data_IF_959715829427
#
_entry.id   IF_959715829427
#
_cell.length_a   1.000
_cell.length_b   1.000
_cell.length_c   1.000
_cell.angle_alpha   90.00
_cell.angle_beta   90.00
_cell.angle_gamma   90.00
#
_symmetry.space_group_name_H-M   'P 1'
#
loop_
_entity.id
_entity.type
_entity.pdbx_description
1 polymer ?
#
# COMPACT_ATOMS: atom_id res chain seq x y z
N UNK A 1 43.78 -6.68 -59.58
CA UNK A 1 43.70 -6.55 -58.17
C UNK A 1 42.59 -6.02 -57.41
N UNK A 2 41.80 -7.22 -57.45
CA UNK A 2 40.95 -6.73 -55.87
C UNK A 2 40.36 -5.22 -55.37
N UNK A 3 39.11 -5.15 -55.85
CA UNK A 3 38.25 -4.12 -54.98
C UNK A 3 38.20 -4.77 -53.87
N UNK A 4 37.65 -4.22 -52.58
CA UNK A 4 37.56 -4.63 -51.30
C UNK A 4 36.67 -3.45 -50.96
N UNK A 5 35.48 -3.61 -50.70
CA UNK A 5 34.93 -2.50 -50.09
C UNK A 5 34.60 -2.37 -48.53
N UNK A 6 34.87 -0.98 -48.39
CA UNK A 6 34.89 -0.56 -46.82
C UNK A 6 33.35 -1.01 -46.55
N UNK A 7 33.27 -1.74 -45.44
CA UNK A 7 31.81 -2.45 -45.05
C UNK A 7 31.45 -0.89 -44.06
N UNK A 8 30.57 0.20 -44.01
CA UNK A 8 29.63 0.99 -42.76
C UNK A 8 29.00 -0.08 -41.97
N UNK A 9 29.40 0.22 -40.54
CA UNK A 9 28.95 -0.49 -39.59
C UNK A 9 28.24 0.33 -38.80
N UNK A 10 26.68 0.54 -39.18
CA UNK A 10 25.74 1.15 -38.25
C UNK A 10 25.75 0.55 -37.08
N UNK A 11 26.03 1.96 -36.01
CA UNK A 11 25.59 1.40 -34.58
C UNK A 11 24.20 1.63 -34.25
N UNK A 12 23.20 0.78 -33.66
CA UNK A 12 22.10 1.12 -33.70
C UNK A 12 21.70 0.82 -32.16
N UNK A 13 21.41 2.31 -31.41
CA UNK A 13 20.92 2.50 -29.73
C UNK A 13 20.13 0.92 -29.03
N UNK A 14 20.63 0.70 -27.99
CA UNK A 14 19.90 -0.35 -27.63
C UNK A 14 19.11 0.26 -26.43
N UNK A 15 17.74 0.01 -26.69
CA UNK A 15 17.26 0.53 -25.77
C UNK A 15 16.70 -0.67 -24.11
N UNK A 16 17.26 0.11 -23.20
CA UNK A 16 17.10 -0.34 -21.95
C UNK A 16 15.92 -0.64 -21.63
N UNK A 17 15.36 -1.52 -21.59
CA UNK A 17 13.90 -2.38 -21.04
C UNK A 17 14.15 -2.15 -19.41
N UNK A 18 13.55 -1.48 -18.76
CA UNK A 18 13.22 -1.39 -17.50
C UNK A 18 12.06 -2.56 -16.49
N UNK A 19 12.55 -3.80 -16.56
CA UNK A 19 11.49 -4.99 -15.85
C UNK A 19 11.62 -4.20 -14.12
N UNK A 20 10.71 -4.04 -13.95
CA UNK A 20 10.11 -3.73 -12.50
C UNK A 20 9.55 -5.37 -11.74
N UNK A 21 10.92 -5.48 -10.93
CA UNK A 21 10.48 -6.43 -10.31
C UNK A 21 9.26 -6.05 -9.34
N UNK A 22 8.31 -6.75 -8.85
CA UNK A 22 7.29 -6.80 -8.15
C UNK A 22 7.97 -7.14 -7.11
N UNK A 23 8.17 -6.17 -5.90
CA UNK A 23 8.86 -6.24 -4.44
C UNK A 23 7.73 -7.09 -4.02
N UNK A 24 6.81 -8.36 -3.47
CA UNK A 24 6.56 -8.87 -2.14
C UNK A 24 7.21 -8.65 -1.12
N UNK A 25 6.38 -8.73 -0.22
CA UNK A 25 6.99 -8.44 1.22
C UNK A 25 8.11 -9.27 1.45
N UNK A 26 9.40 -9.27 2.40
CA UNK A 26 10.13 -10.05 3.30
C UNK A 26 9.68 -10.06 4.08
N UNK A 27 8.34 -10.94 4.43
CA UNK A 27 7.99 -11.58 6.08
C UNK A 27 9.57 -12.29 6.80
N UNK A 28 9.98 -11.35 7.25
CA UNK A 28 11.23 -12.11 8.22
C UNK A 28 10.50 -13.63 8.61
N UNK A 29 11.32 -14.67 7.95
CA UNK A 29 11.28 -16.00 8.59
C UNK A 29 11.66 -15.92 9.64
N UNK A 30 11.21 -16.39 10.62
CA UNK A 30 11.55 -17.36 11.75
C UNK A 30 12.52 -18.51 11.38
N UNK A 31 13.41 -19.04 12.30
CA UNK A 31 14.23 -19.77 11.89
C UNK A 31 13.83 -20.98 11.87
N UNK A 32 12.72 -21.45 12.12
CA UNK A 32 12.32 -23.07 12.80
C UNK A 32 11.49 -23.36 11.06
N UNK A 33 12.02 -22.54 9.88
CA UNK A 33 11.63 -23.02 9.11
C UNK A 33 12.56 -23.69 7.68
N UNK A 34 13.57 -24.30 8.35
CA UNK A 34 14.66 -25.12 7.68
C UNK A 34 14.23 -26.50 7.06
N UNK A 35 13.35 -27.15 7.83
CA UNK A 35 13.45 -28.32 8.20
C UNK A 35 11.62 -28.98 7.49
N UNK A 36 11.56 -28.07 6.45
CA UNK A 36 10.51 -28.90 6.01
C UNK A 36 11.07 -30.22 4.44
N UNK A 37 10.59 -31.23 4.73
CA UNK A 37 10.76 -32.00 4.09
C UNK A 37 10.55 -32.35 2.92
N UNK A 38 10.33 -32.43 1.56
CA UNK A 38 9.36 -33.38 1.08
C UNK A 38 8.84 -34.75 1.31
N UNK A 39 8.30 -35.37 1.74
CA UNK A 39 7.84 -36.49 2.38
C UNK A 39 8.18 -37.80 1.08
N UNK A 40 8.48 -37.44 -0.30
CA UNK A 40 8.56 -38.36 -1.02
C UNK A 40 9.77 -38.71 -1.71
N UNK A 41 10.50 -37.40 -1.50
CA UNK A 41 12.07 -37.27 -2.84
C UNK A 41 12.99 -36.81 -1.25
N UNK A 42 12.32 -36.60 -0.23
CA UNK A 42 13.23 -36.55 0.93
C UNK A 42 13.91 -35.28 1.35
N UNK A 43 13.75 -34.10 -0.09
CA UNK A 43 14.72 -33.01 0.09
C UNK A 43 14.30 -32.35 0.48
N UNK A 44 15.06 -31.05 0.82
CA UNK A 44 14.58 -30.04 1.85
C UNK A 44 15.21 -29.09 1.06
N UNK A 45 14.36 -27.98 1.77
CA UNK A 45 14.44 -26.24 1.17
C UNK A 45 15.76 -25.82 1.22
N UNK A 46 16.50 -26.24 2.37
CA UNK A 46 17.80 -25.90 2.41
C UNK A 46 18.96 -26.46 1.60
N UNK A 47 18.53 -27.21 0.98
CA UNK A 47 19.63 -27.91 -0.15
C UNK A 47 19.32 -27.38 -1.61
N UNK A 48 18.09 -26.82 -1.54
CA UNK A 48 17.73 -26.25 -2.84
C UNK A 48 17.05 -24.35 -2.38
N UNK A 49 17.22 -23.83 -2.75
CA UNK A 49 16.39 -22.61 -1.62
C UNK A 49 14.70 -22.55 -3.26
N UNK A 50 15.24 -22.68 -4.00
CA UNK A 50 13.94 -22.56 -5.12
C UNK A 50 13.01 -23.82 -5.53
N UNK A 51 12.66 -24.66 -4.80
CA UNK A 51 12.13 -25.93 -4.06
C UNK A 51 10.78 -25.19 -3.66
N UNK A 52 9.60 -25.38 -4.18
CA UNK A 52 8.29 -25.10 -3.73
C UNK A 52 7.70 -26.29 -3.24
N UNK A 53 7.11 -26.23 -1.78
CA UNK A 53 6.24 -26.97 -1.47
C UNK A 53 5.07 -26.81 -1.80
N UNK A 54 3.89 -27.43 -2.30
CA UNK A 54 2.82 -27.19 -2.84
C UNK A 54 1.85 -28.12 -1.76
N UNK A 55 0.71 -27.71 -1.50
CA UNK A 55 -0.78 -28.45 -0.41
C UNK A 55 -1.50 -28.62 -1.62
N UNK A 56 -2.00 -29.61 -1.34
CA UNK A 56 -3.36 -30.27 -2.06
C UNK A 56 -4.49 -30.00 -1.23
N UNK A 57 -5.78 -30.56 -1.98
CA UNK A 57 -6.93 -30.50 -0.91
C UNK A 57 -6.82 -32.01 -0.27
N UNK A 58 -6.11 -32.90 0.18
CA UNK A 58 -5.80 -33.79 1.14
C UNK A 58 -4.82 -33.43 2.13
N UNK A 59 -4.65 -31.97 2.35
CA UNK A 59 -3.88 -31.12 3.30
C UNK A 59 -2.25 -31.40 3.64
N UNK A 60 -1.61 -32.58 2.51
CA UNK A 60 -0.02 -32.95 2.19
C UNK A 60 0.71 -31.74 1.46
N UNK A 61 1.76 -31.76 2.09
CA UNK A 61 2.74 -31.55 1.72
C UNK A 61 3.68 -31.69 0.63
N UNK A 62 3.50 -31.77 -0.95
CA UNK A 62 4.59 -32.45 -1.65
C UNK A 62 5.40 -31.24 -2.79
N UNK A 63 6.98 -31.11 -3.19
CA UNK A 63 7.79 -31.15 -3.86
C UNK A 63 7.05 -30.66 -5.29
N UNK A 64 7.24 -29.58 -5.81
CA UNK A 64 6.90 -29.55 -7.49
C UNK A 64 6.82 -30.54 -8.43
N UNK A 65 8.41 -30.88 -8.27
CA UNK A 65 9.13 -32.37 -9.03
C UNK A 65 8.30 -33.51 -8.73
N UNK A 66 8.04 -33.59 -7.14
CA UNK A 66 7.31 -35.19 -7.36
C UNK A 66 5.78 -34.63 -7.44
N UNK A 67 4.77 -33.82 -7.38
CA UNK A 67 3.60 -33.68 -7.82
C UNK A 67 3.89 -34.16 -9.64
N UNK A 68 4.67 -33.33 -9.97
CA UNK A 68 4.88 -33.62 -11.67
C UNK A 68 5.28 -34.51 -12.33
N UNK A 69 5.80 -35.30 -11.55
CA UNK A 69 6.17 -36.66 -11.67
C UNK A 69 4.64 -37.68 -11.25
N UNK A 70 4.28 -38.28 -10.25
CA UNK A 70 3.31 -38.61 -9.93
C UNK A 70 1.80 -38.39 -10.49
N UNK A 71 1.53 -36.84 -11.25
CA UNK A 71 0.77 -36.61 -11.74
C UNK A 71 0.49 -36.23 -12.71
N UNK A 72 1.66 -36.33 -13.70
CA UNK A 72 1.83 -36.85 -14.76
C UNK A 72 0.68 -37.29 -15.97
N UNK A 73 0.16 -38.16 -15.21
CA UNK A 73 -0.81 -39.40 -15.76
C UNK A 73 -1.79 -38.78 -16.01
N UNK A 74 -1.99 -37.56 -15.17
CA UNK A 74 -3.10 -36.98 -14.71
C UNK A 74 -3.66 -37.30 -13.39
N UNK A 75 -5.29 -37.21 -13.23
CA UNK A 75 -5.40 -37.50 -11.68
C UNK A 75 -5.16 -38.45 -10.78
N UNK A 76 -4.47 -38.65 -9.74
CA UNK A 76 -3.81 -40.05 -9.77
C UNK A 76 -4.34 -39.77 -7.70
N UNK A 77 -4.34 -40.81 -7.19
CA UNK A 77 -4.07 -41.25 -5.72
C UNK A 77 -2.95 -40.55 -5.06
N UNK A 78 -3.58 -39.61 -3.78
CA UNK A 78 -2.53 -39.03 -3.03
C UNK A 78 -1.38 -40.52 -2.30
N UNK A 79 -0.09 -40.34 -1.90
CA UNK A 79 0.74 -41.33 -1.42
C UNK A 79 0.66 -41.18 0.02
N UNK A 80 -0.27 -40.94 0.50
CA UNK A 80 -0.17 -40.69 2.24
C UNK A 80 -1.58 -40.87 2.59
N UNK A 81 -2.73 -40.15 1.92
CA UNK A 81 -4.30 -40.87 2.56
C UNK A 81 -5.03 -41.59 1.16
N UNK A 82 -4.37 -41.36 0.17
CA UNK A 82 -5.25 -42.76 -0.79
C UNK A 82 -6.37 -41.64 -1.90
N UNK A 83 -6.56 -39.87 -1.00
CA UNK A 83 -7.70 -39.72 -1.97
C UNK A 83 -7.22 -39.14 -3.37
N UNK A 84 -8.07 -39.19 -4.26
CA UNK A 84 -7.82 -38.82 -5.70
C UNK A 84 -7.41 -37.46 -5.56
N UNK A 85 -6.51 -37.02 -5.96
CA UNK A 85 -6.24 -35.60 -6.49
C UNK A 85 -5.55 -35.35 -8.06
N UNK A 86 -6.15 -33.82 -8.11
CA UNK A 86 -5.22 -33.49 -9.68
C UNK A 86 -4.09 -32.42 -9.59
N UNK A 87 -3.35 -32.33 -10.20
CA UNK A 87 -2.45 -31.40 -10.36
C UNK A 87 -2.95 -29.99 -9.92
N UNK A 88 -3.53 -29.27 -10.85
CA UNK A 88 -4.75 -28.01 -10.53
C UNK A 88 -4.73 -27.92 -9.29
N UNK A 89 -5.15 -28.82 -8.33
CA UNK A 89 -5.50 -28.76 -6.72
C UNK A 89 -4.83 -28.37 -5.95
N UNK A 90 -3.35 -28.32 -6.63
CA UNK A 90 -1.52 -28.05 -5.21
C UNK A 90 -1.91 -26.35 -5.48
N UNK A 91 -2.09 -25.60 -4.57
CA UNK A 91 -1.43 -24.43 -4.35
C UNK A 91 -0.10 -24.61 -3.70
N UNK A 92 0.11 -22.68 -3.94
CA UNK A 92 1.15 -22.66 -2.57
C UNK A 92 0.39 -22.52 -1.13
N UNK A 93 0.69 -22.96 -0.41
CA UNK A 93 0.65 -22.84 1.37
C UNK A 93 0.82 -21.05 1.31
N UNK A 94 -0.17 -20.58 1.63
CA UNK A 94 -0.01 -19.34 2.21
C UNK A 94 0.36 -19.29 3.91
N UNK A 95 -0.08 -20.70 4.33
CA UNK A 95 -0.02 -20.37 5.91
C UNK A 95 1.11 -21.85 6.19
N UNK A 96 1.72 -21.82 7.14
CA UNK A 96 2.62 -22.42 7.64
C UNK A 96 1.55 -23.97 8.60
N UNK A 97 0.58 -23.29 8.78
CA UNK A 97 -0.38 -24.31 9.48
C UNK A 97 -1.40 -24.55 8.55
N UNK A 98 -1.08 -25.81 8.23
CA UNK A 98 -1.97 -26.52 7.27
C UNK A 98 -3.50 -26.33 8.04
N UNK A 99 -3.64 -27.17 9.44
CA UNK A 99 -5.09 -26.94 10.06
C UNK A 99 -6.03 -25.39 9.73
N UNK A 100 -4.80 -24.34 9.87
CA UNK A 100 -5.58 -22.86 9.54
C UNK A 100 -5.23 -22.76 8.14
N UNK A 101 -5.17 -23.01 7.47
CA UNK A 101 -5.20 -23.06 6.00
C UNK A 101 -6.71 -23.82 5.88
N UNK A 102 -7.11 -25.01 6.26
CA UNK A 102 -8.26 -26.11 6.01
C UNK A 102 -9.64 -25.07 7.00
N UNK A 103 -9.32 -24.44 7.73
CA UNK A 103 -10.03 -23.47 8.70
C UNK A 103 -10.55 -22.75 7.93
N UNK A 104 -9.45 -21.86 7.16
CA UNK A 104 -9.87 -20.62 5.89
C UNK A 104 -10.57 -21.56 5.39
N UNK A 105 -10.44 -22.32 3.67
CA UNK A 105 -11.21 -22.86 3.12
C UNK A 105 -12.13 -23.24 3.45
N UNK A 106 -12.38 -23.53 4.59
CA UNK A 106 -14.22 -23.93 4.90
C UNK A 106 -14.80 -22.66 5.30
N UNK A 107 -14.24 -21.79 6.28
CA UNK A 107 -15.12 -20.59 6.60
C UNK A 107 -15.11 -19.77 5.23
N UNK A 108 -13.94 -20.12 4.47
CA UNK A 108 -14.63 -18.61 3.37
C UNK A 108 -15.93 -19.92 2.64
N UNK A 109 -15.43 -20.96 2.48
CA UNK A 109 -17.20 -21.63 1.99
C UNK A 109 -18.33 -21.37 2.64
N UNK A 110 -18.40 -21.11 3.87
CA UNK A 110 -19.85 -21.44 4.99
C UNK A 110 -20.11 -19.81 4.73
N UNK A 111 -18.92 -18.88 4.55
CA UNK A 111 -19.32 -17.06 4.37
C UNK A 111 -20.42 -16.94 3.16
N UNK A 112 -19.52 -17.72 2.22
CA UNK A 112 -20.27 -17.67 0.76
C UNK A 112 -21.74 -17.96 1.00
N UNK A 113 -21.86 -19.06 1.37
CA UNK A 113 -23.94 -19.28 1.79
C UNK A 113 -24.20 -18.30 2.58
N UNK A 114 -23.73 -18.32 3.88
CA UNK A 114 -24.13 -17.48 4.89
C UNK A 114 -23.70 -16.14 4.98
N UNK A 115 -24.27 -15.42 3.56
CA UNK A 115 -23.96 -13.51 3.61
C UNK A 115 -24.82 -13.13 4.05
N UNK A 116 -25.84 -13.40 5.62
CA UNK A 116 -26.85 -12.15 5.78
C UNK A 116 -26.12 -11.22 6.90
N UNK A 117 -25.96 -9.78 6.87
CA UNK A 117 -26.15 -8.63 7.04
C UNK A 117 -26.51 -8.55 8.71
N UNK A 118 -26.18 -7.92 9.67
CA UNK A 118 -26.73 -7.35 10.87
C UNK A 118 -28.21 -6.54 10.40
N UNK A 119 -28.36 -5.94 9.19
CA UNK A 119 -29.11 -5.01 8.75
C UNK A 119 -30.82 -5.92 8.13
N UNK A 120 -30.37 -7.21 8.07
CA UNK A 120 -31.33 -8.12 7.69
C UNK A 120 -31.79 -9.25 8.54
N UNK A 121 -31.69 -8.71 10.15
CA UNK A 121 -32.37 -8.78 11.45
C UNK A 121 -32.67 -7.96 12.07
N UNK A 122 -34.12 -7.94 12.49
CA UNK A 122 -34.80 -7.11 13.52
C UNK A 122 -33.64 -6.54 14.77
N UNK A 123 -33.03 -7.93 15.61
CA UNK A 123 -32.42 -7.47 16.48
C UNK A 123 -30.97 -7.89 16.21
N UNK A 124 -30.08 -7.36 17.31
CA UNK A 124 -28.69 -8.14 17.33
C UNK A 124 -28.40 -9.22 18.00
N UNK A 125 -29.66 -9.28 19.25
CA UNK A 125 -29.21 -10.57 19.67
C UNK A 125 -29.73 -11.96 18.64
N UNK A 126 -30.60 -11.38 17.68
CA UNK A 126 -30.75 -13.01 16.85
C UNK A 126 -29.49 -12.67 15.59
N UNK A 127 -29.12 -11.38 15.29
CA UNK A 127 -27.92 -11.75 14.63
C UNK A 127 -26.38 -12.67 15.58
N UNK A 128 -26.28 -12.31 16.36
CA UNK A 128 -25.32 -12.62 17.22
C UNK A 128 -25.61 -14.18 17.44
N UNK A 129 -26.92 -14.69 17.74
CA UNK A 129 -27.34 -16.26 17.79
C UNK A 129 -27.26 -16.39 16.57
N UNK A 130 -27.21 -15.49 15.32
CA UNK A 130 -27.03 -16.45 14.09
C UNK A 130 -26.03 -16.94 13.84
N UNK A 131 -24.78 -16.09 14.03
CA UNK A 131 -23.00 -15.87 14.19
C UNK A 131 -23.07 -17.40 14.80
N UNK A 132 -23.61 -17.38 15.91
CA UNK A 132 -23.02 -18.49 17.20
C UNK A 132 -23.50 -20.01 15.63
N UNK A 133 -24.43 -19.91 15.42
CA UNK A 133 -24.96 -21.04 14.38
C UNK A 133 -23.69 -21.56 13.50
N UNK A 134 -23.51 -20.19 12.52
CA UNK A 134 -22.57 -20.34 11.57
C UNK A 134 -21.62 -20.76 11.84
N UNK A 135 -20.40 -20.41 12.84
CA UNK A 135 -19.12 -20.79 13.59
C UNK A 135 -19.86 -22.41 14.59
N UNK A 136 -20.82 -23.00 15.18
CA UNK A 136 -20.88 -23.96 15.51
C UNK A 136 -20.88 -25.47 14.12
N UNK A 137 -21.08 -25.03 13.04
CA UNK A 137 -21.17 -25.38 11.62
C UNK A 137 -20.07 -25.57 11.35
N UNK A 138 -19.19 -24.60 11.03
CA UNK A 138 -17.95 -24.19 10.48
C UNK A 138 -16.88 -25.31 11.82
N UNK A 139 -17.13 -25.09 12.99
CA UNK A 139 -16.07 -25.94 14.06
C UNK A 139 -16.40 -27.51 13.95
N UNK A 140 -17.91 -27.88 13.36
CA UNK A 140 -17.97 -29.42 13.31
C UNK A 140 -17.37 -29.77 12.04
N UNK A 141 -17.56 -28.94 10.90
CA UNK A 141 -16.96 -29.43 9.47
C UNK A 141 -14.67 -29.19 9.70
N UNK A 142 -14.82 -28.47 10.66
CA UNK A 142 -13.25 -28.56 10.94
C UNK A 142 -12.85 -29.48 11.36
N UNK A 143 -13.29 -29.92 12.60
CA UNK A 143 -13.15 -31.04 13.50
C UNK A 143 -13.58 -32.66 12.83
N UNK A 144 -14.39 -32.07 12.08
CA UNK A 144 -14.94 -33.87 11.22
C UNK A 144 -16.17 -34.42 12.09
N UNK A 145 -16.74 -33.89 12.87
CA UNK A 145 -18.07 -33.74 13.98
C UNK A 145 -19.38 -33.91 12.59
N UNK A 146 -20.12 -34.97 12.72
CA UNK A 146 -20.93 -35.04 12.03
C UNK A 146 -21.23 -34.50 11.03
N UNK A 147 -20.18 -34.64 10.21
CA UNK A 147 -20.51 -34.17 8.55
C UNK A 147 -21.54 -34.24 7.62
N UNK A 148 -22.25 -35.29 8.05
CA UNK A 148 -23.54 -35.65 7.30
C UNK A 148 -24.53 -35.08 7.44
N UNK A 149 -24.63 -34.64 8.85
CA UNK A 149 -25.90 -33.73 9.40
C UNK A 149 -25.73 -32.45 9.14
N UNK A 150 -24.24 -32.01 9.11
CA UNK A 150 -23.93 -30.19 9.27
C UNK A 150 -24.65 -30.46 7.52
N UNK A 151 -23.86 -31.31 6.57
CA UNK A 151 -23.84 -31.05 5.07
C UNK A 151 -25.40 -31.43 4.72
N UNK A 152 -26.11 -32.09 5.06
CA UNK A 152 -27.72 -31.62 5.43
C UNK A 152 -27.97 -30.25 5.52
N UNK A 153 -27.97 -29.72 6.39
CA UNK A 153 -28.20 -28.40 7.20
C UNK A 153 -27.74 -27.42 5.82
N UNK A 154 -26.49 -27.62 5.34
CA UNK A 154 -26.24 -26.68 4.42
C UNK A 154 -26.84 -26.51 3.52
N UNK A 155 -27.08 -27.60 3.33
CA UNK A 155 -27.95 -28.27 1.80
C UNK A 155 -29.10 -27.50 1.39
N UNK A 156 -30.10 -27.69 2.94
CA UNK A 156 -31.23 -27.22 2.86
C UNK A 156 -31.51 -25.75 3.55
N UNK A 157 -30.12 -25.40 3.98
CA UNK A 157 -30.33 -23.74 3.78
C UNK A 157 -29.96 -23.05 2.89
N UNK A 158 -29.07 -23.50 1.59
CA UNK A 158 -28.87 -22.78 0.22
C UNK A 158 -30.17 -23.07 -0.22
N UNK A 159 -30.89 -24.26 -0.53
CA UNK A 159 -32.44 -24.38 -1.13
C UNK A 159 -32.93 -23.42 -0.88
N UNK A 160 -33.47 -23.07 0.92
CA UNK A 160 -34.65 -22.32 1.29
C UNK A 160 -34.06 -20.41 0.77
N UNK A 161 -32.83 -20.69 1.35
CA UNK A 161 -32.35 -19.11 0.85
C UNK A 161 -31.37 -18.71 -0.17
N UNK A 162 -31.75 -19.47 -1.44
CA UNK A 162 -30.93 -19.23 -2.69
C UNK A 162 -31.08 -18.07 -3.05
N UNK A 163 -31.97 -17.74 -3.73
CA UNK A 163 -32.51 -16.38 -4.35
C UNK A 163 -31.80 -14.86 -3.14
N UNK A 164 -31.94 -14.84 -1.77
CA UNK A 164 -31.28 -14.18 -0.34
C UNK A 164 -30.11 -14.17 -1.23
N UNK A 165 -29.48 -15.58 -0.67
CA UNK A 165 -27.71 -15.75 -1.02
C UNK A 165 -27.48 -15.12 -2.48
N UNK A 166 -27.61 -14.97 -3.62
CA UNK A 166 -27.61 -14.93 -4.48
C UNK A 166 -27.55 -13.17 -4.62
N UNK A 167 -28.88 -12.78 -4.23
CA UNK A 167 -29.59 -11.04 -4.17
C UNK A 167 -28.00 -10.47 -3.15
N UNK A 168 -27.93 -10.72 -1.99
CA UNK A 168 -26.24 -10.27 -1.06
C UNK A 168 -24.77 -10.07 -1.96
N UNK A 169 -25.24 -11.49 -2.66
CA UNK A 169 -23.71 -12.09 -3.53
C UNK A 169 -23.32 -10.87 -4.43
N UNK A 170 -24.38 -10.58 -5.55
CA UNK A 170 -24.51 -9.37 -6.70
C UNK A 170 -24.24 -7.83 -5.60
N UNK A 171 -25.13 -7.58 -4.10
CA UNK A 171 -24.77 -6.44 -3.49
C UNK A 171 -23.43 -6.25 -3.34
N UNK A 172 -23.19 -7.67 -2.81
CA UNK A 172 -21.37 -7.35 -2.11
C UNK A 172 -20.47 -6.97 -3.69
N UNK A 173 -21.27 -8.03 -4.47
CA UNK A 173 -19.47 -7.32 -5.72
C UNK A 173 -20.19 -6.08 -6.65
N UNK A 174 -21.26 -5.68 -5.96
CA UNK A 174 -21.73 -3.97 -6.37
C UNK A 174 -20.73 -3.01 -5.60
N UNK A 175 -20.59 -3.05 -4.65
CA UNK A 175 -19.98 -2.48 -3.69
C UNK A 175 -18.22 -2.58 -3.32
N UNK A 176 -17.88 -3.77 -4.18
CA UNK A 176 -16.42 -4.01 -4.38
C UNK A 176 -16.37 -2.96 -5.51
N UNK A 177 -16.65 -3.42 -6.52
CA UNK A 177 -16.52 -2.51 -7.98
C UNK A 177 -16.69 -1.01 -7.50
N UNK A 178 -17.77 -0.57 -6.35
CA UNK A 178 -17.63 0.40 -6.60
C UNK A 178 -16.66 1.34 -5.26
N UNK A 179 -16.13 0.85 -4.61
CA UNK A 179 -14.60 0.69 -3.89
C UNK A 179 -14.07 0.98 -4.73
N UNK A 180 -13.25 0.00 -6.14
CA UNK A 180 -11.89 0.03 -6.31
C UNK A 180 -12.24 1.31 -7.47
N UNK A 181 -13.39 1.96 -8.25
CA UNK A 181 -13.59 2.86 -9.07
C UNK A 181 -13.20 4.24 -7.86
N UNK A 182 -13.31 4.16 -7.13
CA UNK A 182 -13.06 5.34 -6.16
C UNK A 182 -11.68 5.14 -5.67
N UNK A 183 -11.11 3.92 -5.33
CA UNK A 183 -9.63 3.72 -5.39
C UNK A 183 -8.75 4.11 -6.47
N UNK A 184 -9.13 3.60 -7.59
CA UNK A 184 -8.54 4.09 -9.04
C UNK A 184 -9.11 5.85 -9.38
N UNK A 185 -9.61 6.09 -8.83
CA UNK A 185 -9.99 7.82 -9.14
C UNK A 185 -9.02 8.57 -8.42
N UNK A 186 -8.85 8.27 -7.05
CA UNK A 186 -7.85 8.42 -6.35
C UNK A 186 -6.47 8.48 -6.40
N UNK A 187 -6.14 7.26 -6.62
CA UNK A 187 -4.55 6.86 -7.48
C UNK A 187 -4.22 8.04 -8.80
N UNK A 188 -5.40 7.66 -9.49
CA UNK A 188 -4.97 8.93 -10.49
C UNK A 188 -5.30 10.54 -10.50
N UNK A 189 -5.85 11.13 -9.41
CA UNK A 189 -5.85 12.34 -8.74
C UNK A 189 -4.02 12.99 -7.75
N UNK A 190 -3.92 11.57 -7.38
CA UNK A 190 -2.55 11.47 -6.81
C UNK A 190 -1.37 11.65 -8.14
N UNK A 191 -1.64 10.51 -8.92
CA UNK A 191 -0.68 10.66 -10.26
C UNK A 191 -0.43 12.03 -11.04
N UNK A 192 -1.63 12.64 -11.00
CA UNK A 192 -1.89 13.98 -11.57
C UNK A 192 -1.20 15.26 -11.23
N UNK A 193 -1.27 14.93 -9.56
CA UNK A 193 -0.69 16.15 -8.75
C UNK A 193 1.25 15.41 -9.35
N UNK A 194 1.25 14.44 -8.14
CA UNK A 194 2.82 14.23 -8.58
C UNK A 194 3.80 14.90 -10.30
N UNK A 195 2.27 14.43 -11.19
CA UNK A 195 3.15 14.70 -12.33
C UNK A 195 2.99 16.82 -12.60
N UNK A 196 2.05 17.27 -12.09
CA UNK A 196 1.93 18.49 -12.27
C UNK A 196 3.00 19.46 -11.22
N UNK A 197 3.65 18.37 -10.09
CA UNK A 197 4.59 18.86 -9.58
C UNK A 197 5.82 18.86 -9.91
N UNK A 198 6.77 17.75 -10.78
CA UNK A 198 7.51 17.30 -11.58
C UNK A 198 7.48 19.13 -12.71
N UNK A 199 6.65 19.02 -13.25
CA UNK A 199 6.76 20.01 -13.98
C UNK A 199 6.88 21.24 -13.51
N UNK A 200 6.44 21.60 -12.71
CA UNK A 200 6.61 22.83 -11.84
C UNK A 200 8.42 22.90 -11.04
N UNK A 201 8.67 22.04 -11.04
CA UNK A 201 10.24 21.58 -10.66
C UNK A 201 10.84 21.45 -11.93
N UNK A 202 10.84 20.83 -12.72
CA UNK A 202 11.31 21.28 -14.31
C UNK A 202 11.37 22.85 -14.87
N UNK A 203 10.15 23.37 -14.87
CA UNK A 203 10.22 24.64 -15.08
C UNK A 203 11.06 25.86 -14.41
N UNK A 204 10.94 25.49 -12.61
CA UNK A 204 11.50 26.42 -12.07
C UNK A 204 13.56 25.95 -12.30
N UNK A 205 13.79 24.99 -12.35
CA UNK A 205 15.31 24.85 -13.24
C UNK A 205 15.19 25.26 -14.32
N UNK A 206 14.75 25.32 -15.57
CA UNK A 206 14.75 25.98 -16.45
C UNK A 206 14.95 27.71 -16.31
N UNK A 207 14.28 28.43 -15.19
CA UNK A 207 14.39 29.37 -15.03
C UNK A 207 15.57 29.94 -14.73
N UNK A 208 15.81 29.03 -13.35
CA UNK A 208 17.09 29.21 -13.10
C UNK A 208 18.60 29.61 -13.93
N UNK A 209 18.26 28.35 -14.81
CA UNK A 209 19.34 27.98 -16.13
C UNK A 209 19.52 29.54 -16.72
N UNK A 210 18.22 30.17 -17.17
CA UNK A 210 18.12 30.91 -18.40
C UNK A 210 18.83 31.91 -17.29
N UNK A 211 18.36 32.33 -15.69
CA UNK A 211 18.69 33.74 -15.61
C UNK A 211 19.98 33.14 -15.40
N UNK A 212 20.74 32.33 -14.94
CA UNK A 212 22.07 31.68 -14.81
C UNK A 212 23.01 32.55 -16.32
N UNK A 213 22.81 32.54 -17.61
CA UNK A 213 22.98 32.46 -19.17
C UNK A 213 22.84 34.19 -19.47
N UNK A 214 21.90 34.58 -18.89
CA UNK A 214 21.33 36.08 -19.10
C UNK A 214 22.65 36.76 -17.94
N UNK A 215 22.50 36.28 -16.78
CA UNK A 215 23.79 36.85 -15.62
C UNK A 215 24.65 36.91 -16.29
N UNK A 216 25.42 35.82 -16.66
CA UNK A 216 26.81 35.86 -17.47
C UNK A 216 27.11 36.15 -18.43
N UNK A 217 25.98 36.57 -19.47
CA UNK A 217 26.04 37.63 -20.67
C UNK A 217 25.96 39.30 -20.46
N UNK A 218 25.79 39.32 -19.21
CA UNK A 218 25.44 40.77 -18.55
C UNK A 218 26.74 40.96 -18.11
N UNK A 219 27.45 40.23 -17.10
CA UNK A 219 28.97 40.22 -17.05
C UNK A 219 30.10 40.23 -18.03
N UNK A 220 29.20 39.37 -18.91
CA UNK A 220 30.38 39.60 -20.22
C UNK A 220 30.33 40.85 -21.32
N UNK A 221 29.00 41.47 -21.20
CA UNK A 221 28.91 42.60 -22.27
C UNK A 221 29.21 43.55 -21.25
N UNK A 222 29.11 44.00 -20.39
CA UNK A 222 29.16 45.14 -19.35
C UNK A 222 30.67 45.56 -19.20
N UNK A 223 31.13 46.78 -19.00
CA UNK A 223 32.75 47.17 -18.72
C UNK A 223 32.42 47.29 -17.27
N UNK A 224 31.58 47.72 -16.33
CA UNK A 224 30.93 48.18 -14.88
C UNK A 224 31.78 46.85 -14.00
N UNK A 225 32.15 47.58 -12.73
CA UNK A 225 32.76 46.64 -11.59
C UNK A 225 31.94 45.94 -11.47
N UNK A 226 32.42 44.30 -11.54
CA UNK A 226 31.48 43.19 -11.69
C UNK A 226 30.90 43.22 -9.84
N UNK A 227 30.63 43.66 -8.61
CA UNK A 227 30.54 43.96 -7.61
C UNK A 227 29.60 44.67 -7.42
N UNK A 228 29.19 45.94 -8.71
CA UNK A 228 27.99 46.38 -8.73
C UNK A 228 26.81 45.84 -9.60
N UNK A 229 27.10 45.09 -10.05
CA UNK A 229 26.10 44.14 -10.97
C UNK A 229 25.39 43.26 -10.43
N UNK A 230 26.79 42.47 -9.31
CA UNK A 230 26.12 41.37 -7.99
C UNK A 230 25.13 42.13 -7.46
N UNK A 231 25.12 43.38 -6.58
CA UNK A 231 24.36 43.98 -5.96
C UNK A 231 23.20 44.25 -6.28
N UNK A 232 22.92 45.31 -7.09
CA UNK A 232 21.88 45.24 -8.18
C UNK A 232 21.07 44.13 -7.80
N UNK A 233 21.55 42.99 -8.27
CA UNK A 233 20.74 41.73 -8.83
C UNK A 233 20.44 41.03 -8.02
N UNK A 234 20.93 41.14 -6.76
CA UNK A 234 21.39 40.48 -5.16
C UNK A 234 19.70 41.39 -4.73
N UNK A 235 19.86 42.61 -4.62
CA UNK A 235 18.66 43.67 -4.70
C UNK A 235 17.22 43.01 -4.71
N UNK A 236 17.46 43.11 -6.31
CA UNK A 236 16.15 42.47 -7.14
C UNK A 236 16.02 41.18 -6.79
N UNK A 237 16.78 39.88 -6.47
CA UNK A 237 16.42 39.07 -6.26
C UNK A 237 15.83 38.64 -4.63
N UNK A 238 16.16 39.64 -3.69
CA UNK A 238 15.93 39.98 -2.73
C UNK A 238 14.44 40.92 -2.70
N UNK A 239 14.31 41.53 -3.28
CA UNK A 239 12.74 41.97 -3.72
C UNK A 239 11.93 40.90 -4.29
N UNK A 240 11.60 40.03 -5.58
CA UNK A 240 11.52 39.26 -5.95
C UNK A 240 11.09 38.33 -5.07
N UNK A 241 12.03 37.62 -4.00
CA UNK A 241 11.67 36.52 -3.22
C UNK A 241 10.50 36.75 -2.44
N UNK A 242 10.55 38.49 -1.35
CA UNK A 242 9.32 38.69 -0.97
C UNK A 242 8.71 39.08 -1.47
N UNK A 243 8.47 39.04 -2.68
CA UNK A 243 6.91 39.38 -3.51
C UNK A 243 6.57 38.01 -3.91
N UNK A 244 7.07 36.61 -3.88
CA UNK A 244 7.17 35.55 -4.24
C UNK A 244 6.13 34.27 -3.12
N UNK A 245 7.24 34.40 -1.58
CA UNK A 245 5.92 34.52 -0.52
C UNK A 245 4.99 35.04 -0.27
N UNK A 246 4.59 35.86 -0.66
CA UNK A 246 2.97 36.97 -0.54
C UNK A 246 1.93 36.37 -1.56
N UNK A 247 2.73 35.54 -2.97
CA UNK A 247 1.60 34.44 -3.87
C UNK A 247 1.14 33.30 -3.52
N UNK A 248 2.46 32.28 -3.03
CA UNK A 248 2.34 31.18 -2.45
C UNK A 248 1.20 31.24 -1.28
N UNK A 249 1.45 31.62 -0.27
CA UNK A 249 0.43 32.23 0.80
C UNK A 249 -0.79 32.95 0.34
N UNK A 250 -1.09 33.11 -0.04
CA UNK A 250 -2.33 33.58 -1.42
C UNK A 250 -3.13 32.52 -2.25
N UNK A 251 -1.86 31.58 -2.83
CA UNK A 251 -2.35 30.46 -3.71
C UNK A 251 -2.81 29.14 -2.92
N UNK A 252 -1.88 28.79 -1.30
CA UNK A 252 -3.05 28.38 -0.85
C UNK A 252 -4.09 28.96 -0.07
N UNK A 253 -4.33 30.03 0.23
CA UNK A 253 -5.11 30.33 0.91
C UNK A 253 -6.45 29.69 -0.06
N UNK A 254 -6.32 30.13 -1.32
CA UNK A 254 -6.89 30.05 -2.76
C UNK A 254 -7.71 28.54 -2.71
N UNK A 255 -6.94 27.33 -2.39
CA UNK A 255 -6.88 26.12 -2.74
C UNK A 255 -8.01 25.65 -1.15
N UNK A 256 -7.77 26.57 -0.51
CA UNK A 256 -9.30 26.37 0.67
C UNK A 256 -10.30 26.50 0.42
N UNK A 257 -11.62 26.05 -0.28
CA UNK A 257 -12.68 26.15 -0.27
C UNK A 257 -13.16 25.89 0.86
N UNK A 258 -13.77 27.24 1.60
CA UNK A 258 -14.75 26.96 2.30
C UNK A 258 -16.20 27.28 1.49
N UNK A 259 -16.99 26.50 1.97
CA UNK A 259 -18.67 26.21 1.65
C UNK A 259 -19.02 25.71 0.34
N UNK A 260 -19.11 24.10 1.26
CA UNK A 260 -20.53 23.67 1.01
C UNK A 260 -21.40 23.80 -0.36
N UNK A 261 -21.10 23.43 -1.72
CA UNK A 261 -22.15 23.32 -2.62
C UNK A 261 -21.54 21.84 -3.37
N UNK A 262 -21.99 21.22 -3.29
CA UNK A 262 -22.35 19.45 -4.36
C UNK A 262 -21.26 19.32 -4.85
N UNK A 263 -21.12 17.82 -4.25
CA UNK A 263 -21.23 16.79 -3.79
C UNK A 263 -21.91 16.16 -5.57
N UNK A 264 -21.14 15.72 -6.24
CA UNK A 264 -22.51 15.37 -7.52
C UNK A 264 -21.81 13.31 -7.47
N UNK A 265 -21.27 13.21 -6.67
CA UNK A 265 -21.28 11.69 -6.81
C UNK A 265 -21.73 10.82 -5.62
N UNK A 266 -21.95 11.72 -4.37
CA UNK A 266 -22.68 10.72 -3.12
C UNK A 266 -24.10 11.21 -3.17
N UNK A 267 -24.79 12.50 -4.27
CA UNK A 267 -25.93 12.70 -4.53
C UNK A 267 -26.45 11.34 -5.42
N UNK A 268 -25.95 10.89 -5.95
CA UNK A 268 -26.38 10.33 -7.83
C UNK A 268 -26.79 8.33 -6.70
N UNK A 269 -26.03 8.12 -5.73
CA UNK A 269 -26.05 6.96 -5.31
C UNK A 269 -26.25 6.65 -3.75
N UNK A 270 -27.37 7.59 -3.28
CA UNK A 270 -28.37 7.34 -2.32
C UNK A 270 -27.30 7.07 -0.97
N UNK A 271 -26.31 7.21 -0.71
CA UNK A 271 -25.56 6.70 0.69
C UNK A 271 -25.47 7.97 1.48
N UNK A 272 -26.38 7.65 2.52
CA UNK A 272 -26.85 8.31 3.78
C UNK A 272 -25.35 8.34 4.34
N UNK A 273 -24.58 9.20 4.09
CA UNK A 273 -23.06 9.14 5.15
C UNK A 273 -23.74 9.88 6.42
N UNK A 274 -23.88 8.96 7.53
CA UNK A 274 -23.87 9.91 9.09
C UNK A 274 -22.39 11.10 9.13
N UNK A 275 -22.88 11.70 10.14
CA UNK A 275 -21.64 12.82 10.02
C UNK A 275 -20.91 12.26 11.07
N UNK A 276 -20.10 11.50 10.57
CA UNK A 276 -18.13 11.99 11.44
C UNK A 276 -17.67 13.11 11.16
N UNK A 277 -17.82 13.87 12.40
CA UNK A 277 -16.61 15.21 12.97
C UNK A 277 -15.38 15.06 11.93
N UNK A 278 -15.51 16.08 11.38
CA UNK A 278 -14.58 16.92 10.18
C UNK A 278 -13.15 17.48 10.38
N UNK A 279 -13.57 16.95 11.64
CA UNK A 279 -11.82 17.49 12.83
C UNK A 279 -10.99 16.91 12.71
N UNK A 280 -10.82 15.25 12.02
CA UNK A 280 -9.53 14.74 12.26
C UNK A 280 -9.07 14.64 10.41
N UNK A 281 -8.34 15.19 9.83
CA UNK A 281 -7.87 15.15 8.59
C UNK A 281 -6.73 14.05 8.94
N UNK A 282 -7.05 12.71 8.17
CA UNK A 282 -6.24 10.96 8.31
C UNK A 282 -4.83 11.98 8.18
N UNK A 283 -4.53 11.99 9.19
CA UNK A 283 -2.47 12.58 9.01
C UNK A 283 -1.58 11.49 8.84
N UNK A 284 -1.24 11.09 7.57
CA UNK A 284 -0.12 10.06 6.88
C UNK A 284 1.15 10.06 6.99
N UNK A 285 1.97 9.84 8.10
CA UNK A 285 3.23 9.82 8.60
C UNK A 285 4.15 9.94 7.70
N UNK A 286 4.13 9.62 6.09
CA UNK A 286 4.93 8.69 4.98
C UNK A 286 4.56 10.04 3.71
N UNK A 287 3.39 10.29 3.99
CA UNK A 287 2.91 11.19 2.34
C UNK A 287 2.61 12.67 3.37
N UNK A 288 3.04 12.91 4.59
CA UNK A 288 2.90 14.33 5.02
C UNK A 288 4.24 14.90 5.88
N UNK A 289 5.24 14.32 5.10
CA UNK A 289 6.35 14.69 5.85
C UNK A 289 6.89 16.53 5.60
N UNK A 290 6.28 16.50 4.40
CA UNK A 290 6.76 17.95 4.08
C UNK A 290 5.85 18.81 4.25
N UNK A 291 4.30 18.60 5.22
CA UNK A 291 3.31 19.42 5.50
C UNK A 291 3.76 20.06 6.77
N UNK A 292 3.61 21.50 6.99
CA UNK A 292 3.45 22.67 7.96
C UNK A 292 2.20 22.03 8.70
N UNK A 293 2.64 21.56 10.43
CA UNK A 293 1.64 20.68 11.35
C UNK A 293 1.24 22.17 12.01
N UNK A 294 -0.14 22.28 11.23
CA UNK A 294 -1.22 23.23 11.65
C UNK A 294 -2.00 22.92 12.96
N UNK A 295 -1.80 23.58 14.04
CA UNK A 295 -2.44 23.32 15.11
C UNK A 295 -2.30 23.32 16.61
N UNK A 296 -0.91 24.07 16.75
CA UNK A 296 0.06 23.99 17.63
C UNK A 296 -0.07 25.50 18.17
N UNK A 297 0.21 26.10 19.09
CA UNK A 297 1.02 26.75 19.52
C UNK A 297 2.26 26.95 20.26
N UNK A 298 3.31 27.74 19.68
CA UNK A 298 4.39 27.75 20.30
C UNK A 298 4.97 28.65 21.61
N UNK A 299 4.84 27.57 23.13
CA UNK A 299 5.11 28.55 23.88
C UNK A 299 6.53 29.02 24.32
N UNK A 300 7.36 30.30 24.67
CA UNK A 300 7.77 31.01 24.19
C UNK A 300 9.02 30.24 25.60
N UNK A 301 8.03 30.08 26.14
CA UNK A 301 9.57 29.63 27.39
C UNK A 301 8.50 27.56 28.07
N UNK A 302 9.29 26.87 28.21
CA UNK A 302 9.17 25.77 28.47
C UNK A 302 10.44 25.24 29.55
N UNK A 303 10.08 24.75 30.71
CA UNK A 303 11.18 24.01 31.61
C UNK A 303 11.08 22.69 31.51
N UNK A 304 12.23 22.48 30.69
CA UNK A 304 12.87 20.87 30.62
C UNK A 304 14.15 20.53 31.77
N UNK A 305 13.87 20.18 32.64
CA UNK A 305 15.12 19.76 33.43
C UNK A 305 16.06 19.06 32.82
N UNK A 306 16.06 18.50 31.45
CA UNK A 306 17.54 17.66 30.87
C UNK A 306 17.86 18.90 29.75
N UNK A 307 17.35 19.72 29.52
CA UNK A 307 18.07 20.78 28.55
C UNK A 307 18.18 22.23 28.80
N UNK A 308 18.17 22.35 30.41
CA UNK A 308 19.60 23.43 31.54
C UNK A 308 20.48 23.23 30.55
N UNK A 309 21.36 23.57 30.05
CA UNK A 309 23.10 22.98 30.17
C UNK A 309 23.76 23.87 29.96
N UNK A 310 24.80 23.85 30.87
CA UNK A 310 25.82 24.24 30.83
C UNK A 310 26.60 25.27 29.50
N UNK A 311 27.03 26.50 30.09
CA UNK A 311 27.76 27.47 29.19
C UNK A 311 28.32 26.75 27.73
N UNK A 312 28.79 25.53 27.71
CA UNK A 312 29.45 25.03 26.92
C UNK A 312 28.99 24.82 25.46
N UNK A 313 27.48 24.39 25.89
CA UNK A 313 26.62 24.35 24.66
C UNK A 313 26.53 25.39 23.79
N UNK A 314 26.79 26.77 23.72
CA UNK A 314 25.81 27.54 23.27
C UNK A 314 27.08 27.87 22.30
N UNK A 315 28.48 27.06 21.95
CA UNK A 315 29.43 27.62 21.17
C UNK A 315 29.47 27.15 19.47
N UNK A 316 27.88 26.56 18.92
CA UNK A 316 27.98 25.72 17.94
C UNK A 316 27.04 26.33 17.55
N UNK A 317 26.11 27.36 17.54
CA UNK A 317 24.66 27.97 17.06
C UNK A 317 23.67 26.87 17.55
N UNK A 318 23.93 26.31 18.52
CA UNK A 318 22.89 25.80 19.19
C UNK A 318 21.72 26.40 19.67
N UNK A 319 20.73 26.11 19.00
CA UNK A 319 19.20 26.69 19.76
C UNK A 319 18.39 26.29 20.36
N UNK A 320 18.11 25.83 21.08
CA UNK A 320 16.99 25.04 22.36
C UNK A 320 15.79 24.69 22.03
N UNK A 321 15.29 26.32 20.97
CA UNK A 321 13.95 26.39 20.51
C UNK A 321 13.96 25.30 19.18
N UNK A 322 14.80 25.28 18.73
CA UNK A 322 14.62 23.78 17.46
C UNK A 322 14.82 22.80 17.61
N UNK A 323 15.32 22.57 18.77
CA UNK A 323 15.67 21.19 19.36
C UNK A 323 14.12 20.67 20.08
N UNK A 324 13.41 21.17 20.22
CA UNK A 324 12.30 21.10 20.97
C UNK A 324 11.52 21.09 19.60
N UNK A 325 11.61 21.98 18.84
CA UNK A 325 9.95 22.02 17.80
C UNK A 325 10.96 20.77 16.73
N UNK A 326 12.01 20.41 16.84
CA UNK A 326 12.27 18.96 16.16
C UNK A 326 11.81 17.92 17.01
N UNK A 327 12.05 17.61 18.25
CA UNK A 327 11.37 16.79 18.82
C UNK A 327 10.05 16.66 19.23
N UNK A 328 9.58 17.56 19.06
CA UNK A 328 8.07 17.45 18.74
C UNK A 328 7.38 17.32 17.43
N UNK A 329 8.07 17.47 16.36
CA UNK A 329 8.14 17.32 15.22
C UNK A 329 7.77 15.52 14.82
N UNK A 330 8.83 15.12 15.78
CA UNK A 330 9.05 13.63 15.42
C UNK A 330 8.70 12.99 16.64
N UNK A 331 7.84 13.40 17.78
CA UNK A 331 7.14 12.64 18.39
C UNK A 331 5.48 12.54 17.39
N UNK A 332 5.43 13.74 16.90
CA UNK A 332 3.98 14.01 16.21
C UNK A 332 3.99 12.90 15.13
N UNK A 333 5.41 12.92 13.62
CA UNK A 333 5.21 12.08 13.00
C UNK A 333 5.00 10.31 12.80
N UNK A 334 5.57 10.14 14.54
CA UNK A 334 5.68 8.91 14.90
C UNK A 334 7.32 8.26 14.95
N UNK A 335 7.87 9.46 13.62
CA UNK A 335 9.07 8.26 13.32
C UNK A 335 10.16 8.85 14.18
N UNK A 336 10.90 8.02 14.87
CA UNK A 336 11.73 7.99 16.08
C UNK A 336 13.32 8.11 14.88
N UNK A 337 13.98 9.36 15.06
CA UNK A 337 15.15 9.74 14.55
C UNK A 337 16.47 8.67 15.70
N UNK A 338 16.75 7.76 15.19
CA UNK A 338 18.10 6.82 15.52
C UNK A 338 19.53 7.79 15.46
#
# INVERSE_FOLDING_TARGET
>A
MSVRSSATAKSTPKKLASNGTNRQGEASLSNDNADEVCPICKNNRYLSPDMKLLVSECYHKMCESCIDRLFANGAGPCPICGQVVRKVNFAIATFEDLLVEKEIKIRKRIAHHFNKRQEDFPSLKEYNDYLEEVENIAWNLINGISLEETEAKIKAYQQENHDLIAANAQRMLQEEKLAKLVEEQEQKEKQSEFEKYQQTLEEERKLKATLKDEFIEELATSDASPEKILAEKKAAAAAAAAQRSSKQTAEHAAATPYGIAGNSVGMWLGLDREQMDDSMKDYDPVATEYADIDGYTLREKYYDPFTEVSALSKTGGFNIKFVHERALQAAFSGICDV
#
